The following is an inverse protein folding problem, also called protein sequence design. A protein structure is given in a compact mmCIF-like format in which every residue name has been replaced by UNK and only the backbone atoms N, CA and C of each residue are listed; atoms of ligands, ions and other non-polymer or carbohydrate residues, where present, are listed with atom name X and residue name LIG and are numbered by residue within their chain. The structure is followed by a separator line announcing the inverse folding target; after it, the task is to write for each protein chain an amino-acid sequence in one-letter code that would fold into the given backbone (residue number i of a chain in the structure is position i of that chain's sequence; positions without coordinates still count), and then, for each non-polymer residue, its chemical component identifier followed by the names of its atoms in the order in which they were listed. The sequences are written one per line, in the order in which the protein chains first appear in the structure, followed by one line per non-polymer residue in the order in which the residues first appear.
data_IF_759362128108
#
_entry.id   IF_759362128108
#
_cell.length_a   1.000
_cell.length_b   1.000
_cell.length_c   1.000
_cell.angle_alpha   90.00
_cell.angle_beta   90.00
_cell.angle_gamma   90.00
#
_symmetry.space_group_name_H-M   'P 1'
#
loop_
_entity.id
_entity.type
_entity.pdbx_description
1 polymer ?
#
# COMPACT_ATOMS: atom_id res chain seq x y z
N UNK A 1 -5.88 24.87 2.19
CA UNK A 1 -5.17 24.07 3.46
C UNK A 1 -6.23 22.72 3.77
N UNK A 2 -6.20 21.62 3.25
CA UNK A 2 -7.58 20.71 4.05
C UNK A 2 -6.70 19.87 4.89
N UNK A 3 -6.35 20.12 6.21
CA UNK A 3 -6.10 19.38 6.97
C UNK A 3 -5.79 17.96 7.17
N UNK A 4 -7.38 17.61 6.95
CA UNK A 4 -7.75 16.51 7.14
C UNK A 4 -7.41 15.48 6.16
N UNK A 5 -7.06 15.86 4.78
CA UNK A 5 -6.62 15.12 3.65
C UNK A 5 -4.61 15.14 4.13
N UNK A 6 -4.50 15.78 4.58
CA UNK A 6 -2.45 15.54 4.62
C UNK A 6 -2.90 14.83 5.67
N UNK A 7 -3.58 14.46 6.81
CA UNK A 7 -3.46 13.84 8.00
C UNK A 7 -4.06 12.34 7.49
N UNK A 8 -4.82 11.88 6.77
CA UNK A 8 -5.18 10.66 6.18
C UNK A 8 -3.86 10.21 5.25
N UNK A 9 -3.23 11.20 4.39
CA UNK A 9 -2.15 10.79 3.47
C UNK A 9 -1.11 10.04 4.73
N UNK A 10 -0.85 11.30 5.72
CA UNK A 10 0.25 10.40 6.62
C UNK A 10 0.13 9.01 7.25
N UNK A 11 -1.18 9.14 7.45
CA UNK A 11 -1.41 7.68 7.96
C UNK A 11 -1.58 7.01 6.46
N UNK A 12 -1.72 6.54 5.71
CA UNK A 12 -1.86 5.86 4.86
C UNK A 12 -0.02 5.83 3.87
N UNK A 13 1.01 6.91 4.41
CA UNK A 13 2.31 6.81 4.17
C UNK A 13 3.04 5.71 4.98
N UNK A 14 2.18 6.16 6.49
CA UNK A 14 2.97 5.06 7.72
C UNK A 14 2.16 3.61 7.31
N UNK A 15 1.24 3.54 7.42
CA UNK A 15 0.62 2.07 7.02
C UNK A 15 1.38 1.21 5.79
N UNK A 16 1.36 2.22 4.67
CA UNK A 16 1.89 1.25 3.23
C UNK A 16 3.75 1.60 3.45
N UNK A 17 4.40 2.25 4.16
CA UNK A 17 5.60 1.88 5.05
C UNK A 17 5.56 0.37 5.45
N UNK A 18 4.73 0.21 6.15
CA UNK A 18 4.61 -0.94 7.41
C UNK A 18 4.59 -1.98 6.83
N UNK A 19 3.35 -2.00 5.74
CA UNK A 19 3.23 -3.37 4.56
C UNK A 19 3.81 -3.60 3.98
N UNK A 20 4.92 -2.69 3.04
CA UNK A 20 6.11 -2.75 2.11
C UNK A 20 6.89 -3.26 2.90
N UNK A 21 7.23 -3.56 4.49
CA UNK A 21 8.43 -4.08 4.58
C UNK A 21 8.07 -6.06 5.07
N UNK A 22 6.81 -6.47 4.77
CA UNK A 22 6.46 -7.50 4.81
C UNK A 22 6.07 -8.17 3.52
N UNK A 23 6.39 -7.64 2.36
CA UNK A 23 6.04 -8.18 1.25
C UNK A 23 7.49 -8.37 0.93
N UNK A 24 7.16 -9.41 -0.10
CA UNK A 24 8.52 -9.59 -1.11
C UNK A 24 8.60 -8.58 -2.49
N UNK A 25 9.72 -9.41 -3.10
CA UNK A 25 10.57 -8.10 -3.95
C UNK A 25 9.36 -7.29 -4.88
N UNK A 26 8.72 -8.95 -5.93
CA UNK A 26 8.08 -8.33 -6.53
C UNK A 26 6.21 -7.27 -6.24
N UNK A 27 5.72 -7.83 -4.96
CA UNK A 27 4.95 -7.13 -4.58
C UNK A 27 5.06 -5.97 -3.58
N UNK A 28 6.37 -5.81 -3.63
CA UNK A 28 6.78 -4.79 -3.26
C UNK A 28 6.98 -3.44 -4.22
N UNK A 29 7.15 -3.79 -5.65
CA UNK A 29 7.57 -3.53 -7.03
C UNK A 29 5.47 -3.32 -7.79
N UNK A 30 5.37 -4.16 -7.36
CA UNK A 30 3.58 -3.93 -7.29
C UNK A 30 2.56 -2.91 -7.17
N UNK A 31 3.55 -2.50 -5.25
CA UNK A 31 2.69 -1.04 -4.32
C UNK A 31 3.02 -0.06 -5.00
N UNK A 32 4.46 -0.17 -5.29
CA UNK A 32 5.38 1.15 -6.00
C UNK A 32 4.55 1.70 -6.94
N UNK A 33 4.70 0.67 -7.62
CA UNK A 33 3.70 1.15 -9.70
C UNK A 33 2.75 1.32 -9.25
N UNK A 34 1.96 0.73 -8.41
CA UNK A 34 0.19 1.52 -8.23
C UNK A 34 0.15 2.93 -7.74
N UNK A 35 0.92 3.09 -6.60
CA UNK A 35 1.24 4.50 -6.40
C UNK A 35 1.66 5.56 -7.07
N UNK A 36 2.57 5.37 -7.87
CA UNK A 36 3.29 6.07 -8.51
C UNK A 36 2.41 6.51 -10.09
N UNK A 37 1.88 5.81 -10.30
CA UNK A 37 0.70 5.75 -11.55
C UNK A 37 -0.73 6.47 -11.00
N UNK A 38 -1.35 6.81 -10.05
CA UNK A 38 -2.20 7.84 -9.05
C UNK A 38 -2.02 9.17 -9.67
N UNK A 39 -2.85 9.36 -10.94
CA UNK A 39 -2.57 10.80 -11.73
C UNK A 39 -2.88 12.05 -10.85
N UNK A 40 -3.87 11.94 -10.40
CA UNK A 40 -4.38 13.15 -8.75
C UNK A 40 -3.68 12.38 -7.91
N UNK A 41 -2.92 13.01 -7.46
CA UNK A 41 -2.45 12.95 -6.09
C UNK A 41 -2.83 13.00 -4.54
N UNK A 42 -4.27 13.69 -5.04
CA UNK A 42 -5.64 13.76 -3.77
C UNK A 42 -6.59 12.85 -4.05
N UNK A 43 -6.45 11.89 -4.90
CA UNK A 43 -7.14 10.70 -5.17
C UNK A 43 -6.79 9.78 -3.68
N UNK A 44 -7.49 9.96 -2.76
CA UNK A 44 -7.29 8.86 -1.83
C UNK A 44 -7.98 7.70 -1.39
N UNK A 45 -8.77 7.55 -2.79
CA UNK A 45 -9.38 5.80 -2.99
C UNK A 45 -8.33 4.96 -3.55
N UNK A 46 -8.04 5.88 -4.70
CA UNK A 46 -6.91 5.22 -5.26
C UNK A 46 -5.76 4.51 -5.12
N UNK A 47 -4.96 5.61 -3.45
CA UNK A 47 -4.13 5.07 -2.94
C UNK A 47 -4.52 4.05 -1.63
N UNK A 48 -5.72 4.00 -1.33
CA UNK A 48 -6.17 3.54 -0.89
C UNK A 48 -6.35 1.85 -1.11
N UNK A 49 -6.85 1.74 -2.33
CA UNK A 49 -7.01 0.55 -3.10
C UNK A 49 -5.55 0.27 -3.38
N UNK A 50 -4.87 1.02 -3.65
CA UNK A 50 -3.09 0.23 -3.61
C UNK A 50 -2.56 -0.37 -2.67
N UNK A 51 -2.94 0.29 -1.47
CA UNK A 51 -2.89 -0.29 -0.13
C UNK A 51 -3.66 -1.62 0.67
N UNK A 52 -4.68 -1.96 0.22
CA UNK A 52 -5.64 -3.09 0.45
C UNK A 52 -5.02 -4.12 -1.11
N UNK A 53 -5.03 -4.06 -1.94
CA UNK A 53 -4.39 -5.32 -2.72
C UNK A 53 -3.43 -5.33 -1.90
N UNK A 54 -1.75 -4.74 -1.96
CA UNK A 54 -1.02 -5.18 -1.80
C UNK A 54 -0.78 -5.78 0.20
N UNK A 55 -1.85 -5.50 0.83
CA UNK A 55 -2.32 -5.61 1.88
C UNK A 55 -3.04 -7.70 2.20
N UNK A 56 -3.51 -7.74 0.51
CA UNK A 56 -4.29 -9.08 0.04
C UNK A 56 -2.79 -9.65 -0.03
N UNK A 57 -1.95 -9.27 -1.06
CA UNK A 57 -1.02 -9.78 -1.35
C UNK A 57 0.26 -10.21 0.17
N UNK A 58 0.02 -9.48 0.45
CA UNK A 58 1.08 -9.56 2.24
C UNK A 58 0.42 -10.95 2.87
N UNK A 59 -0.96 -11.13 2.59
CA UNK A 59 -1.45 -12.15 3.84
C UNK A 59 -1.16 -13.62 2.81
N UNK A 60 -1.20 -13.52 1.62
CA UNK A 60 -1.14 -14.65 1.19
C UNK A 60 0.16 -15.05 1.11
N UNK A 61 1.33 -14.41 0.74
CA UNK A 61 2.62 -14.72 1.02
C UNK A 61 2.97 -14.94 2.44
N UNK A 62 2.05 -14.77 3.50
CA UNK A 62 2.13 -15.06 4.40
C UNK A 62 2.03 -16.31 4.99
N UNK A 63 0.48 -16.67 4.50
CA UNK A 63 0.22 -18.14 4.58
C UNK A 63 0.94 -18.73 3.09
N UNK A 64 1.68 -18.84 2.27
CA UNK A 64 2.53 -19.84 1.65
C UNK A 64 3.42 -20.08 2.29
N UNK A 65 4.53 -19.08 3.16
CA UNK A 65 5.44 -18.96 3.98
C UNK A 65 5.26 -20.08 5.56
N UNK A 66 4.10 -20.60 5.41
CA UNK A 66 3.44 -21.17 7.07
C UNK A 66 3.70 -22.68 6.41
N UNK A 67 3.56 -23.10 5.06
CA UNK A 67 2.94 -24.15 3.99
C UNK A 67 4.44 -24.97 4.20
N UNK A 68 5.77 -23.91 4.38
CA UNK A 68 7.35 -24.53 4.24
C UNK A 68 7.78 -24.76 5.03
#
# INVERSE_FOLDING_TARGET
MNWYMYAIKALMGQLGKQLYRNLDEDDQERLAHCLDNIGDEKDMVAGAQCLINARIRAKLDAYDRSLD
#
